data_IF_433875519889
#
_entry.id   IF_433875519889
#
_cell.length_a   1.000
_cell.length_b   1.000
_cell.length_c   1.000
_cell.angle_alpha   90.00
_cell.angle_beta   90.00
_cell.angle_gamma   90.00
#
_symmetry.space_group_name_H-M   'P 1'
#
loop_
_entity.id
_entity.type
_entity.pdbx_description
1 polymer ?
#
# COMPACT_ATOMS: atom_id res chain seq x y z
N UNK A 1 -14.65 17.63 8.19
CA UNK A 1 -14.10 18.43 9.27
C UNK A 1 -12.33 18.16 9.00
N UNK A 2 -11.65 19.14 9.58
CA UNK A 2 -10.43 19.20 9.92
C UNK A 2 -9.92 18.83 11.11
N UNK A 3 -9.89 17.24 11.13
CA UNK A 3 -9.73 16.98 12.72
C UNK A 3 -8.45 16.39 13.07
N UNK A 4 -8.13 15.97 14.43
CA UNK A 4 -6.67 15.69 14.90
C UNK A 4 -7.05 14.25 15.34
N UNK A 5 -6.21 13.35 14.33
CA UNK A 5 -6.33 12.23 14.51
C UNK A 5 -4.78 11.28 15.52
N UNK A 6 -5.30 10.12 15.99
CA UNK A 6 -4.31 9.38 17.14
C UNK A 6 -4.24 8.19 17.08
N UNK A 7 -3.10 7.72 17.15
CA UNK A 7 -2.85 6.68 16.76
C UNK A 7 -1.50 5.94 17.23
N UNK A 8 -0.98 4.97 18.01
CA UNK A 8 -0.24 4.75 18.77
C UNK A 8 0.27 3.44 18.08
N UNK A 9 1.58 3.99 17.33
CA UNK A 9 1.80 2.79 16.26
C UNK A 9 3.59 3.17 16.41
N UNK A 10 4.61 2.25 15.85
CA UNK A 10 5.74 2.68 15.32
C UNK A 10 6.13 3.71 14.28
N UNK A 11 6.72 4.76 14.53
CA UNK A 11 6.75 5.88 14.03
C UNK A 11 7.60 5.63 12.57
N UNK A 12 7.06 6.33 11.29
CA UNK A 12 7.93 5.88 10.30
C UNK A 12 8.36 7.69 10.06
N UNK A 13 8.77 7.68 8.55
CA UNK A 13 9.08 9.18 7.92
C UNK A 13 7.92 9.53 7.97
N UNK A 14 6.66 9.31 7.52
CA UNK A 14 5.83 9.96 7.08
C UNK A 14 4.43 9.59 7.85
N UNK A 15 4.78 9.44 9.22
CA UNK A 15 3.91 8.71 10.45
C UNK A 15 4.49 9.88 11.87
N UNK A 16 3.12 9.90 12.46
CA UNK A 16 3.07 10.86 13.68
C UNK A 16 2.19 10.28 14.77
N UNK A 17 2.49 10.18 15.77
CA UNK A 17 1.33 9.40 17.12
C UNK A 17 -0.17 10.21 16.94
N UNK A 18 -0.03 11.95 16.58
CA UNK A 18 -0.84 12.97 16.49
C UNK A 18 -0.95 13.26 14.68
N UNK A 19 -1.65 13.33 14.29
CA UNK A 19 -1.86 13.95 12.87
C UNK A 19 -3.23 14.47 12.35
N UNK A 20 -3.18 14.92 11.27
CA UNK A 20 -4.73 15.94 10.86
C UNK A 20 -4.94 15.18 9.44
N UNK A 21 -6.73 15.17 9.43
CA UNK A 21 -7.06 14.42 8.65
C UNK A 21 -8.36 15.73 7.74
N UNK A 22 -8.57 15.69 6.86
CA UNK A 22 -9.29 16.18 6.27
C UNK A 22 -10.64 15.13 5.91
N UNK A 23 -11.32 15.00 6.88
CA UNK A 23 -12.36 13.59 7.13
C UNK A 23 -13.95 14.26 6.64
N UNK A 24 -14.36 13.86 5.41
CA UNK A 24 -15.77 13.56 5.06
C UNK A 24 -16.64 12.41 4.66
N UNK A 25 -17.93 12.45 4.98
CA UNK A 25 -18.93 11.34 5.35
C UNK A 25 -20.43 12.00 4.03
N UNK A 26 -20.51 11.53 3.40
CA UNK A 26 -21.76 11.53 2.46
C UNK A 26 -22.71 10.76 2.52
N UNK A 27 -24.33 11.14 2.46
CA UNK A 27 -25.76 10.24 2.74
C UNK A 27 -25.96 10.33 0.98
N UNK A 28 -26.67 8.99 1.13
CA UNK A 28 -27.45 8.91 -0.42
C UNK A 28 -26.28 8.94 -1.19
N UNK A 29 -25.40 8.67 -1.25
CA UNK A 29 -24.18 7.64 -2.24
C UNK A 29 -24.18 6.63 -2.12
N UNK A 30 -24.23 6.05 -2.91
CA UNK A 30 -24.23 3.93 -3.17
C UNK A 30 -23.24 3.72 -4.38
N UNK A 31 -22.83 4.31 -4.84
CA UNK A 31 -21.03 4.62 -6.22
C UNK A 31 -20.27 5.14 -5.50
N UNK A 32 -18.68 4.24 -5.69
CA UNK A 32 -17.88 5.08 -5.18
C UNK A 32 -17.50 6.35 -6.04
N UNK A 33 -17.93 6.67 -6.86
CA UNK A 33 -18.01 7.66 -8.24
C UNK A 33 -18.30 9.14 -7.02
N UNK A 34 -19.49 8.83 -6.57
CA UNK A 34 -20.42 9.90 -6.27
C UNK A 34 -19.47 10.94 -4.88
N UNK A 35 -18.45 10.09 -4.35
CA UNK A 35 -17.47 10.18 -3.26
C UNK A 35 -16.39 10.95 -4.07
N UNK A 36 -15.93 9.82 -4.94
CA UNK A 36 -14.83 10.33 -5.40
C UNK A 36 -14.33 11.54 -6.13
N UNK A 37 -15.21 12.00 -7.19
CA UNK A 37 -15.38 12.99 -7.73
C UNK A 37 -15.70 14.51 -7.09
N UNK A 38 -16.49 14.89 -5.91
CA UNK A 38 -16.36 16.02 -5.38
C UNK A 38 -15.02 15.52 -4.83
N UNK A 39 -14.49 14.82 -4.16
CA UNK A 39 -13.15 15.14 -4.00
C UNK A 39 -11.52 15.27 -4.83
N UNK A 40 -11.84 14.82 -6.38
CA UNK A 40 -10.85 15.43 -7.11
C UNK A 40 -11.23 16.91 -6.93
N UNK A 41 -12.51 17.69 -7.61
CA UNK A 41 -12.85 18.74 -7.27
C UNK A 41 -11.95 19.32 -6.05
N UNK A 42 -12.08 18.73 -4.74
CA UNK A 42 -11.53 19.70 -3.83
C UNK A 42 -9.75 19.98 -4.13
N UNK A 43 -9.00 18.18 -4.37
CA UNK A 43 -8.27 17.99 -4.85
C UNK A 43 -7.58 18.89 -5.78
N UNK A 44 -8.28 19.45 -7.22
CA UNK A 44 -7.58 20.32 -8.19
C UNK A 44 -7.97 21.59 -7.64
N UNK A 45 -9.01 22.28 -6.79
CA UNK A 45 -8.69 23.00 -5.83
C UNK A 45 -7.61 23.68 -5.12
N UNK A 46 -7.18 23.06 -4.26
CA UNK A 46 -6.29 22.98 -3.61
C UNK A 46 -4.87 23.25 -4.60
N UNK A 47 -4.47 22.27 -5.51
CA UNK A 47 -3.55 22.57 -6.00
C UNK A 47 -3.26 23.93 -7.06
N UNK A 48 -4.62 24.42 -7.26
CA UNK A 48 -4.47 25.25 -8.20
C UNK A 48 -4.86 26.62 -7.46
N UNK A 49 -4.94 26.65 -5.85
CA UNK A 49 -5.14 27.70 -5.47
C UNK A 49 -3.52 27.99 -4.62
N UNK A 50 -2.91 27.10 -4.12
CA UNK A 50 -2.13 26.79 -3.20
C UNK A 50 -0.40 26.66 -3.97
N UNK A 51 -0.09 25.93 -5.17
CA UNK A 51 1.08 26.14 -6.21
C UNK A 51 0.43 26.38 -7.68
N UNK A 52 -0.88 27.35 -7.61
CA UNK A 52 -1.02 27.21 -8.98
C UNK A 52 -0.65 26.59 -10.29
N UNK A 53 -1.04 24.84 -9.86
CA UNK A 53 -0.78 24.00 -10.94
C UNK A 53 -2.23 23.58 -10.71
N UNK A 54 -2.75 23.82 -12.54
CA UNK A 54 -3.72 23.57 -13.25
C UNK A 54 -3.48 21.75 -13.90
N UNK A 55 -4.58 21.22 -13.11
CA UNK A 55 -4.80 19.67 -13.23
C UNK A 55 -6.03 19.18 -14.14
N UNK A 56 -6.20 20.13 -14.32
CA UNK A 56 -7.59 19.75 -15.74
C UNK A 56 -8.95 19.56 -15.25
N UNK A 57 -9.66 19.58 -16.02
CA UNK A 57 -11.03 19.71 -15.67
C UNK A 57 -11.40 18.11 -15.74
N UNK A 58 -10.80 16.93 -16.29
CA UNK A 58 -10.71 15.49 -16.63
C UNK A 58 -10.60 14.43 -15.04
N UNK A 59 -11.47 14.34 -15.08
CA UNK A 59 -11.47 13.09 -13.64
C UNK A 59 -10.10 12.34 -13.41
N UNK A 60 -9.36 11.87 -12.93
CA UNK A 60 -8.29 10.89 -12.27
C UNK A 60 -8.52 9.45 -12.85
N UNK A 61 -7.12 9.20 -13.79
CA UNK A 61 -7.16 7.66 -13.93
C UNK A 61 -7.49 7.09 -12.70
N UNK A 62 -8.09 5.72 -13.09
CA UNK A 62 -8.36 4.67 -12.35
C UNK A 62 -8.04 3.41 -12.22
N UNK A 63 -7.10 2.62 -11.54
CA UNK A 63 -6.24 1.53 -11.74
C UNK A 63 -6.86 0.60 -10.60
N UNK A 64 -7.06 -0.60 -10.94
CA UNK A 64 -7.49 -1.72 -10.09
C UNK A 64 -6.58 -2.21 -8.55
N UNK A 65 -7.18 -2.50 -7.72
CA UNK A 65 -6.01 -2.74 -6.74
C UNK A 65 -5.04 -3.72 -7.46
N UNK A 66 -5.36 -4.90 -8.28
CA UNK A 66 -4.94 -6.45 -8.59
C UNK A 66 -4.04 -5.56 -9.72
N UNK A 67 -4.26 -5.03 -10.49
CA UNK A 67 -3.44 -4.10 -11.67
C UNK A 67 -1.94 -3.37 -10.99
N UNK A 68 -2.42 -2.40 -9.97
CA UNK A 68 -1.37 -1.83 -9.12
C UNK A 68 -0.71 -2.81 -8.45
N UNK A 69 -1.02 -3.76 -7.85
CA UNK A 69 -0.29 -4.82 -7.29
C UNK A 69 0.55 -5.70 -8.49
N UNK A 70 -0.10 -6.03 -9.48
CA UNK A 70 0.42 -6.68 -10.55
C UNK A 70 1.65 -6.01 -11.31
N UNK A 71 1.10 -4.80 -11.46
CA UNK A 71 2.13 -4.21 -11.96
C UNK A 71 3.64 -3.55 -11.34
N UNK A 72 3.11 -2.99 -10.19
CA UNK A 72 3.98 -2.15 -9.57
C UNK A 72 4.54 -2.53 -8.02
N UNK A 73 3.55 -3.73 -7.75
CA UNK A 73 4.31 -4.42 -6.35
C UNK A 73 3.47 -3.29 -5.16
N UNK A 74 2.76 -2.93 -5.29
CA UNK A 74 2.28 -2.00 -4.38
C UNK A 74 0.89 -1.23 -4.85
N UNK A 75 0.11 -1.22 -3.64
CA UNK A 75 -1.52 -0.43 -3.95
C UNK A 75 -1.33 1.13 -3.96
N UNK A 76 -0.43 1.43 -3.63
CA UNK A 76 -0.24 3.00 -3.95
C UNK A 76 1.37 3.58 -5.39
N UNK A 77 0.91 3.29 -6.30
CA UNK A 77 1.84 2.97 -7.10
C UNK A 77 2.67 4.41 -7.35
N UNK A 78 3.62 4.36 -7.49
CA UNK A 78 4.10 5.90 -8.00
C UNK A 78 4.54 5.44 -9.61
N UNK A 79 3.40 5.94 -10.76
CA UNK A 79 3.55 5.67 -12.09
C UNK A 79 4.44 7.09 -12.93
N UNK A 80 5.19 8.01 -11.87
CA UNK A 80 5.98 8.80 -12.63
C UNK A 80 7.20 8.12 -13.85
N UNK A 81 7.34 6.94 -13.68
CA UNK A 81 8.52 5.89 -14.07
C UNK A 81 7.93 4.34 -14.22
N UNK A 82 9.15 4.03 -15.03
CA UNK A 82 8.59 2.72 -15.47
C UNK A 82 8.96 1.42 -14.55
N UNK A 83 9.69 0.73 -14.67
CA UNK A 83 10.02 -0.83 -14.05
C UNK A 83 8.92 -1.51 -13.77
N UNK A 84 7.92 -1.73 -14.40
CA UNK A 84 6.99 -2.68 -14.04
C UNK A 84 7.45 -3.73 -13.66
N UNK A 85 6.33 -4.77 -12.56
CA UNK A 85 6.79 -5.99 -12.43
C UNK A 85 6.11 -6.65 -14.08
N UNK A 86 7.09 -7.63 -14.41
CA UNK A 86 6.42 -8.49 -15.73
C UNK A 86 6.67 -10.08 -15.16
N UNK A 87 5.54 -10.69 -14.96
CA UNK A 87 5.07 -12.20 -14.69
C UNK A 87 5.83 -12.89 -15.53
N UNK A 88 6.72 -13.93 -15.09
CA UNK A 88 7.71 -14.99 -15.67
C UNK A 88 7.28 -16.28 -14.99
N UNK A 89 6.33 -16.61 -14.23
CA UNK A 89 5.91 -17.54 -13.55
C UNK A 89 5.77 -19.14 -14.25
N UNK A 90 4.95 -19.16 -15.27
CA UNK A 90 5.02 -20.11 -16.38
C UNK A 90 6.53 -20.34 -16.98
N UNK A 91 6.90 -19.66 -17.31
CA UNK A 91 8.62 -19.65 -17.77
C UNK A 91 9.25 -20.87 -17.05
N UNK A 92 8.73 -20.75 -15.59
CA UNK A 92 9.82 -21.61 -14.61
C UNK A 92 9.22 -22.91 -14.15
N UNK A 93 8.34 -23.19 -14.76
CA UNK A 93 7.05 -24.64 -14.45
C UNK A 93 8.30 -25.61 -14.69
N UNK A 94 8.77 -26.83 -13.96
CA UNK A 94 9.30 -27.52 -14.06
C UNK A 94 10.71 -27.53 -14.62
N UNK A 95 11.42 -26.10 -14.52
CA UNK A 95 13.08 -25.80 -14.57
C UNK A 95 13.87 -26.22 -13.89
N UNK A 96 14.88 -26.89 -14.06
CA UNK A 96 16.09 -27.78 -13.08
C UNK A 96 16.55 -26.43 -11.89
N UNK A 97 16.27 -25.17 -12.55
CA UNK A 97 16.16 -24.24 -11.74
C UNK A 97 15.71 -24.23 -10.16
N UNK A 98 15.52 -24.93 -9.53
CA UNK A 98 14.83 -25.01 -8.09
C UNK A 98 14.15 -23.69 -7.23
N UNK A 99 15.28 -22.76 -7.08
CA UNK A 99 14.68 -21.67 -6.83
C UNK A 99 13.33 -21.20 -7.42
N UNK A 100 13.40 -21.29 -8.66
CA UNK A 100 12.00 -20.61 -9.09
C UNK A 100 10.99 -21.48 -9.33
N UNK A 101 11.62 -22.77 -9.87
CA UNK A 101 10.86 -24.10 -10.12
C UNK A 101 10.07 -24.30 -9.00
N UNK A 102 10.00 -24.19 -7.76
CA UNK A 102 9.23 -24.27 -6.35
C UNK A 102 8.44 -22.66 -5.93
N UNK A 103 8.17 -22.10 -6.96
CA UNK A 103 7.68 -20.67 -6.55
C UNK A 103 6.57 -20.83 -7.98
N UNK A 104 6.41 -21.48 -8.14
CA UNK A 104 5.32 -21.88 -9.75
C UNK A 104 3.86 -21.99 -8.99
N UNK A 105 3.65 -22.03 -8.23
CA UNK A 105 2.27 -22.99 -7.55
C UNK A 105 1.47 -21.39 -7.40
N UNK A 106 0.08 -21.97 -6.84
CA UNK A 106 -0.91 -20.98 -6.53
C UNK A 106 -0.59 -19.99 -5.74
N UNK A 107 -0.60 -18.81 -5.10
CA UNK A 107 -0.23 -17.82 -4.22
C UNK A 107 1.14 -17.45 -4.39
N UNK A 108 2.02 -18.10 -4.98
CA UNK A 108 3.48 -17.99 -5.35
C UNK A 108 3.49 -17.06 -7.00
N UNK A 109 4.71 -16.36 -7.30
CA UNK A 109 5.16 -16.33 -8.17
C UNK A 109 6.57 -15.72 -8.47
N UNK A 110 6.90 -16.07 -9.62
CA UNK A 110 8.27 -15.44 -10.51
C UNK A 110 8.29 -14.35 -11.12
N UNK A 111 8.70 -12.82 -10.79
CA UNK A 111 8.71 -11.73 -11.37
C UNK A 111 9.67 -11.36 -11.55
N UNK A 112 10.03 -10.50 -12.50
CA UNK A 112 11.06 -9.41 -13.15
C UNK A 112 10.63 -8.02 -13.04
N UNK A 113 11.58 -7.27 -12.65
CA UNK A 113 12.14 -5.82 -13.42
C UNK A 113 12.68 -5.65 -14.48
N UNK A 114 12.81 -4.68 -15.58
CA UNK A 114 13.77 -4.46 -16.52
C UNK A 114 14.38 -3.61 -16.39
N UNK A 115 15.43 -3.52 -15.58
CA UNK A 115 15.68 -1.97 -15.47
C UNK A 115 16.74 -1.33 -16.62
N UNK A 116 16.04 -0.62 -17.74
CA UNK A 116 16.51 -0.31 -19.03
C UNK A 116 17.69 0.31 -18.93
N UNK A 117 18.76 -0.14 -19.76
CA UNK A 117 20.45 0.95 -19.50
C UNK A 117 21.04 0.71 -18.44
N UNK A 118 20.60 0.00 -17.29
CA UNK A 118 21.72 -0.46 -16.44
C UNK A 118 22.69 -1.65 -16.18
N UNK A 119 22.99 -2.20 -17.22
CA UNK A 119 24.08 -2.66 -17.45
C UNK A 119 25.64 -2.09 -17.13
N UNK A 120 25.88 -0.90 -17.77
CA UNK A 120 26.85 -0.39 -17.50
C UNK A 120 26.81 0.77 -16.00
N UNK A 121 25.98 0.86 -15.36
CA UNK A 121 25.46 1.25 -14.61
C UNK A 121 25.63 0.82 -13.14
N UNK A 122 25.11 -0.47 -13.23
CA UNK A 122 25.10 -1.47 -12.10
C UNK A 122 26.52 -2.15 -11.72
N UNK A 123 27.34 -2.04 -10.90
CA UNK A 123 28.23 -2.68 -10.67
C UNK A 123 27.65 -4.13 -10.24
N UNK A 124 28.42 -5.33 -10.05
CA UNK A 124 28.33 -6.00 -8.86
C UNK A 124 27.93 -6.11 -7.43
N UNK A 125 28.51 -5.39 -7.05
CA UNK A 125 28.78 -4.42 -5.63
C UNK A 125 27.14 -3.57 -5.70
N UNK A 126 26.84 -3.12 -6.61
CA UNK A 126 25.46 -2.39 -6.57
C UNK A 126 23.94 -3.60 -6.63
N UNK A 127 24.52 -4.71 -7.38
CA UNK A 127 23.48 -5.93 -7.31
C UNK A 127 23.44 -6.11 -6.08
N UNK A 128 24.78 -6.62 -5.60
CA UNK A 128 24.42 -7.24 -4.09
C UNK A 128 23.70 -6.63 -2.67
N UNK A 129 24.42 -5.52 -3.60
CA UNK A 129 23.05 -4.20 -2.41
C UNK A 129 21.58 -4.28 -3.11
N UNK A 130 21.36 -3.89 -4.20
CA UNK A 130 20.31 -4.65 -4.32
C UNK A 130 19.16 -5.67 -3.66
N UNK A 131 19.51 -6.85 -3.90
CA UNK A 131 19.72 -7.78 -2.71
C UNK A 131 19.51 -7.87 -1.46
N UNK A 132 20.06 -6.59 -0.30
CA UNK A 132 20.23 -6.47 0.73
C UNK A 132 18.98 -5.57 0.58
N UNK A 133 18.64 -4.35 0.07
CA UNK A 133 17.78 -3.73 -0.13
C UNK A 133 15.82 -4.48 -0.15
N UNK A 134 16.45 -5.99 -1.47
CA UNK A 134 14.85 -6.63 -1.57
C UNK A 134 15.00 -7.02 -0.04
N UNK A 135 15.78 -7.76 0.63
CA UNK A 135 15.48 -8.58 1.64
C UNK A 135 15.12 -7.68 3.62
N UNK A 136 15.11 -6.29 2.83
CA UNK A 136 14.45 -5.56 3.67
C UNK A 136 12.88 -6.03 3.90
N UNK A 137 12.16 -6.13 2.63
CA UNK A 137 11.05 -7.06 2.03
C UNK A 137 10.67 -8.37 2.41
N UNK A 138 11.67 -9.29 2.95
CA UNK A 138 11.53 -9.71 3.50
C UNK A 138 11.67 -11.44 1.79
N UNK A 139 12.14 -10.93 0.63
CA UNK A 139 12.69 -11.48 0.34
C UNK A 139 14.04 -12.14 1.12
N UNK A 140 14.56 -13.86 0.39
CA UNK A 140 15.81 -14.45 0.55
C UNK A 140 16.82 -14.17 -0.33
N UNK A 141 16.67 -13.61 -1.03
CA UNK A 141 17.78 -12.88 -2.22
C UNK A 141 16.90 -12.37 -3.75
N UNK A 142 17.64 -11.48 -4.14
CA UNK A 142 17.12 -11.09 -5.12
C UNK A 142 17.99 -11.54 -6.50
N UNK A 143 17.63 -12.30 -7.10
CA UNK A 143 18.75 -12.64 -8.36
C UNK A 143 18.44 -11.72 -9.87
N UNK A 144 19.07 -11.92 -10.93
CA UNK A 144 19.41 -10.40 -11.83
C UNK A 144 20.38 -11.26 -13.49
N UNK A 145 19.58 -11.19 -14.23
CA UNK A 145 20.43 -11.01 -15.35
C UNK A 145 20.74 -9.78 -16.02
N UNK A 146 22.43 -9.77 -16.20
CA UNK A 146 23.07 -8.34 -17.07
C UNK A 146 22.74 -9.07 -18.61
N UNK A 147 22.72 -8.20 -18.87
CA UNK A 147 23.46 -8.14 -20.53
C UNK A 147 23.76 -6.96 -21.14
N UNK A 148 25.06 -7.05 -20.71
CA UNK A 148 26.18 -5.52 -21.33
C UNK A 148 25.87 -5.48 -23.08
N UNK A 149 26.34 -4.39 -23.50
CA UNK A 149 25.97 -3.68 -25.48
C UNK A 149 26.47 -4.42 -25.78
N UNK A 150 27.14 -6.08 -26.80
CA UNK A 150 27.36 -6.55 -27.54
C UNK A 150 28.01 -7.54 -26.87
N UNK A 151 27.87 -8.03 -25.60
CA UNK A 151 28.71 -8.89 -24.79
C UNK A 151 27.81 -10.03 -24.15
N UNK A 152 27.99 -11.47 -23.97
CA UNK A 152 27.30 -12.55 -23.60
C UNK A 152 26.27 -12.07 -21.84
N UNK A 153 25.13 -13.05 -22.29
CA UNK A 153 24.54 -12.57 -20.62
C UNK A 153 25.01 -13.10 -19.50
N UNK A 154 25.02 -12.01 -18.41
CA UNK A 154 26.33 -12.34 -17.10
C UNK A 154 25.00 -12.85 -16.12
N UNK A 155 24.79 -13.90 -15.66
CA UNK A 155 24.12 -14.24 -13.88
C UNK A 155 24.94 -15.31 -13.89
N UNK A 156 24.52 -15.54 -12.11
CA UNK A 156 24.91 -16.26 -11.31
C UNK A 156 24.34 -18.29 -11.78
N UNK A 157 23.17 -17.92 -12.53
CA UNK A 157 22.06 -18.83 -12.51
C UNK A 157 22.14 -19.55 -14.15
N UNK A 158 22.86 -18.46 -15.21
CA UNK A 158 23.25 -18.78 -16.22
C UNK A 158 22.99 -20.69 -17.09
N UNK A 159 24.01 -21.08 -15.91
CA UNK A 159 23.66 -22.67 -16.09
C UNK A 159 22.26 -23.42 -16.19
N UNK A 160 21.75 -23.32 -15.75
CA UNK A 160 20.18 -23.51 -15.95
C UNK A 160 19.61 -23.14 -16.88
N UNK A 161 19.62 -22.13 -17.76
CA UNK A 161 18.79 -21.22 -18.93
C UNK A 161 19.07 -22.09 -19.90
N UNK A 162 18.38 -22.70 -20.81
CA UNK A 162 18.73 -22.68 -22.56
C UNK A 162 18.43 -21.23 -23.26
N UNK A 163 19.10 -21.97 -24.18
CA UNK A 163 18.72 -20.43 -24.89
C UNK A 163 17.23 -20.12 -25.19
N UNK A 164 16.68 -20.83 -25.81
CA UNK A 164 14.79 -21.31 -25.83
C UNK A 164 14.64 -20.39 -24.29
N UNK A 165 14.26 -20.77 -22.95
CA UNK A 165 14.32 -19.98 -22.00
C UNK A 165 14.41 -18.44 -21.96
N UNK A 166 15.67 -18.24 -22.43
CA UNK A 166 16.46 -17.07 -22.04
C UNK A 166 15.88 -15.74 -23.60
N UNK A 167 15.25 -16.75 -24.16
CA UNK A 167 14.60 -15.52 -25.68
C UNK A 167 13.34 -15.59 -24.97
N UNK A 168 12.61 -15.97 -24.49
CA UNK A 168 11.17 -16.18 -24.25
C UNK A 168 11.25 -15.20 -22.91
N UNK A 169 12.25 -15.39 -21.44
CA UNK A 169 12.50 -14.37 -20.26
C UNK A 169 12.63 -12.80 -21.62
N UNK A 170 13.74 -12.73 -22.83
CA UNK A 170 13.53 -11.31 -23.09
C UNK A 170 12.48 -10.76 -23.48
N UNK A 171 12.41 -11.40 -24.58
CA UNK A 171 10.93 -11.23 -25.31
C UNK A 171 10.24 -10.60 -24.13
N UNK A 172 9.45 -11.14 -22.83
CA UNK A 172 8.46 -11.45 -21.43
C UNK A 172 8.89 -10.04 -20.71
N UNK A 173 10.02 -9.88 -20.88
CA UNK A 173 10.39 -8.35 -19.95
C UNK A 173 10.90 -7.64 -21.05
N UNK A 174 10.91 -7.30 -22.20
CA UNK A 174 11.30 -6.30 -23.52
C UNK A 174 12.54 -5.92 -23.27
N UNK A 175 13.43 -6.94 -22.72
CA UNK A 175 15.00 -6.91 -22.31
C UNK A 175 16.05 -6.90 -23.65
N UNK A 176 16.58 -5.58 -23.37
CA UNK A 176 17.76 -4.91 -24.76
C UNK A 176 19.06 -5.43 -24.02
N UNK A 177 19.76 -4.88 -25.25
CA UNK A 177 21.23 -4.77 -25.09
C UNK A 177 21.40 -3.76 -24.28
N UNK A 178 22.22 -3.91 -22.65
CA UNK A 178 22.25 -2.98 -22.11
C UNK A 178 21.37 -3.20 -20.98
N UNK A 179 20.62 -3.47 -20.86
CA UNK A 179 19.83 -3.96 -19.50
C UNK A 179 20.47 -4.67 -18.37
N UNK A 180 19.63 -4.48 -17.31
CA UNK A 180 19.45 -5.63 -16.23
C UNK A 180 18.23 -5.57 -15.42
N UNK A 181 17.86 -7.14 -15.52
CA UNK A 181 16.50 -7.77 -15.45
C UNK A 181 16.77 -8.47 -13.64
N UNK A 182 15.83 -7.91 -12.69
CA UNK A 182 16.17 -8.04 -11.24
C UNK A 182 14.63 -9.04 -11.46
N UNK A 183 14.95 -10.33 -10.53
CA UNK A 183 14.28 -11.40 -10.04
C UNK A 183 13.78 -11.49 -9.02
N UNK A 184 12.09 -11.94 -8.63
CA UNK A 184 12.35 -11.78 -7.21
C UNK A 184 11.56 -13.32 -7.11
N UNK A 185 11.58 -14.58 -6.57
CA UNK A 185 10.63 -15.88 -6.55
C UNK A 185 9.91 -15.74 -5.03
N UNK A 186 9.12 -16.15 -4.60
CA UNK A 186 8.46 -16.39 -3.14
C UNK A 186 6.58 -15.96 -3.25
N UNK A 187 6.08 -16.36 -2.33
CA UNK A 187 4.83 -15.63 -2.03
C UNK A 187 4.41 -14.33 -2.62
N UNK A 188 3.58 -14.38 -3.25
CA UNK A 188 3.39 -12.98 -3.93
C UNK A 188 3.18 -11.74 -3.46
N UNK A 189 2.72 -12.14 -2.03
CA UNK A 189 2.95 -10.78 -1.23
C UNK A 189 4.12 -10.36 -1.10
N UNK A 190 5.36 -11.56 -1.21
CA UNK A 190 6.95 -10.98 -0.91
C UNK A 190 7.55 -10.59 -2.05
N UNK A 191 6.79 -11.24 -3.11
CA UNK A 191 7.39 -10.95 -4.58
C UNK A 191 6.99 -9.26 -4.94
N UNK A 192 6.13 -9.03 -4.90
CA UNK A 192 5.35 -7.59 -4.74
C UNK A 192 6.06 -7.03 -4.01
N UNK A 193 6.26 -6.60 -2.56
CA UNK A 193 6.63 -5.79 -1.67
C UNK A 193 8.27 -5.51 -1.76
N UNK A 194 8.97 -6.58 -2.87
CA UNK A 194 10.55 -6.77 -2.83
C UNK A 194 10.19 -5.82 -4.68
N UNK A 195 10.22 -6.79 -5.12
CA UNK A 195 10.26 -5.62 -6.63
C UNK A 195 9.60 -4.32 -6.61
N UNK A 196 8.65 -4.12 -6.02
CA UNK A 196 8.18 -2.53 -6.34
C UNK A 196 8.96 -1.90 -5.36
N UNK A 197 10.03 -2.62 -3.86
CA UNK A 197 10.80 -1.66 -3.00
C UNK A 197 11.74 -1.66 -3.91
N UNK A 198 12.44 -2.36 -4.47
CA UNK A 198 13.48 -2.24 -5.24
C UNK A 198 13.54 -1.54 -6.46
N UNK A 199 12.30 -1.26 -7.17
CA UNK A 199 11.85 -0.52 -8.20
C UNK A 199 11.76 1.46 -7.74
N UNK A 200 11.21 1.59 -6.42
CA UNK A 200 11.67 2.74 -5.80
C UNK A 200 12.57 3.25 -5.23
N UNK A 201 13.75 2.47 -4.95
CA UNK A 201 15.06 2.62 -4.89
C UNK A 201 15.68 3.07 -5.96
N UNK A 202 15.64 2.11 -7.17
CA UNK A 202 16.21 2.52 -8.25
C UNK A 202 15.20 3.82 -9.06
N UNK A 203 13.96 4.26 -8.66
CA UNK A 203 13.72 5.27 -8.86
C UNK A 203 14.44 6.67 -8.22
N UNK A 204 14.51 6.73 -7.25
CA UNK A 204 14.88 7.37 -6.52
C UNK A 204 16.85 7.98 -6.52
N UNK A 205 17.39 6.54 -6.68
CA UNK A 205 18.62 6.16 -6.44
C UNK A 205 19.28 7.00 -7.90
N UNK A 206 18.47 6.69 -8.77
CA UNK A 206 18.75 7.33 -10.64
C UNK A 206 17.97 8.18 -10.90
N UNK A 207 17.30 8.78 -9.93
CA UNK A 207 16.44 10.15 -10.75
C UNK A 207 15.52 10.05 -11.92
N UNK A 208 15.31 8.94 -11.79
CA UNK A 208 13.91 8.31 -12.88
C UNK A 208 12.70 8.92 -13.49
N UNK A 209 12.37 10.11 -12.29
CA UNK A 209 11.15 10.69 -12.63
C UNK A 209 11.57 12.46 -12.02
N UNK A 210 10.86 13.22 -12.77
CA UNK A 210 10.63 14.30 -11.84
C UNK A 210 10.44 14.14 -10.33
N UNK A 211 11.09 15.13 -9.55
CA UNK A 211 10.37 15.08 -8.03
C UNK A 211 9.59 16.33 -7.45
N UNK A 212 9.58 17.25 -8.98
CA UNK A 212 8.27 18.26 -8.83
C UNK A 212 7.20 17.72 -9.64
N UNK A 213 7.23 16.99 -10.70
CA UNK A 213 5.75 16.41 -11.31
C UNK A 213 5.33 15.70 -10.55
N UNK A 214 3.76 15.65 -10.64
CA UNK A 214 2.45 15.40 -10.29
C UNK A 214 1.92 13.94 -10.96
N UNK A 215 1.35 13.02 -10.15
CA UNK A 215 0.95 11.91 -10.66
C UNK A 215 -0.17 11.71 -9.67
N UNK A 216 -1.44 11.67 -10.18
CA UNK A 216 -2.39 11.28 -9.21
C UNK A 216 -3.16 9.99 -10.01
N UNK A 217 -4.11 9.42 -9.29
CA UNK A 217 -4.56 8.40 -9.39
C UNK A 217 -5.57 7.51 -8.57
N UNK A 218 -6.72 7.27 -8.57
CA UNK A 218 -7.11 6.43 -8.03
C UNK A 218 -7.12 5.05 -8.08
N UNK A 219 -7.29 4.25 -6.53
CA UNK A 219 -6.99 2.60 -6.73
C UNK A 219 -8.34 2.70 -6.35
N UNK A 220 -9.13 1.31 -6.66
CA UNK A 220 -10.30 0.88 -6.67
C UNK A 220 -10.37 -0.72 -6.82
N UNK A 221 -11.62 -1.13 -6.59
CA UNK A 221 -11.46 -2.80 -5.90
C UNK A 221 -10.38 -3.65 -4.75
N UNK A 222 -10.43 -2.80 -4.37
CA UNK A 222 -9.68 -3.36 -3.24
C UNK A 222 -10.05 -4.80 -2.87
N UNK A 223 -9.51 -5.67 -2.14
CA UNK A 223 -10.27 -7.39 -1.77
C UNK A 223 -11.06 -6.96 -0.44
N UNK A 224 -12.01 -7.41 -0.13
CA UNK A 224 -12.70 -7.31 1.56
C UNK A 224 -11.99 -7.49 2.55
N UNK A 225 -10.84 -8.76 2.11
CA UNK A 225 -10.43 -9.42 3.72
C UNK A 225 -8.85 -9.43 3.22
N UNK A 226 -8.63 -9.40 3.86
CA UNK A 226 -6.91 -10.33 4.09
C UNK A 226 -6.73 -11.32 5.19
N UNK A 227 -5.69 -12.06 4.69
CA UNK A 227 -5.49 -13.21 5.75
C UNK A 227 -4.43 -13.20 6.61
N UNK A 228 -4.85 -13.00 7.74
CA UNK A 228 -3.65 -12.70 8.97
C UNK A 228 -3.13 -13.71 9.54
N UNK A 229 -1.44 -14.22 8.92
CA UNK A 229 -1.29 -14.86 9.51
C UNK A 229 -0.53 -15.12 11.21
N UNK A 230 -0.52 -13.59 11.94
CA UNK A 230 -0.55 -13.40 13.17
C UNK A 230 -1.64 -13.82 13.45
N UNK A 231 -3.09 -13.49 13.30
CA UNK A 231 -4.22 -13.89 14.10
C UNK A 231 -4.82 -15.26 13.29
N UNK A 232 -4.55 -15.85 12.40
CA UNK A 232 -4.57 -17.41 11.81
C UNK A 232 -6.34 -17.20 11.51
N UNK A 233 -6.58 -16.09 10.79
CA UNK A 233 -7.94 -15.99 10.31
C UNK A 233 -7.83 -14.73 9.56
N UNK A 234 -8.69 -14.45 8.37
CA UNK A 234 -9.27 -13.21 8.11
C UNK A 234 -9.45 -11.75 8.62
N UNK A 235 -9.08 -10.81 8.29
CA UNK A 235 -9.51 -9.54 8.68
C UNK A 235 -10.18 -8.78 7.22
N UNK A 236 -10.64 -7.67 8.15
CA UNK A 236 -10.62 -6.71 6.79
C UNK A 236 -9.66 -5.84 6.39
N UNK A 237 -9.79 -5.67 4.97
CA UNK A 237 -8.74 -5.05 4.78
C UNK A 237 -8.77 -3.48 4.74
N UNK A 238 -9.66 -2.70 4.84
CA UNK A 238 -9.69 -1.41 4.92
C UNK A 238 -11.02 -0.84 6.62
N UNK A 239 -11.99 -1.35 6.64
CA UNK A 239 -12.75 -1.42 8.19
C UNK A 239 -13.60 -2.66 7.51
N UNK A 240 -14.16 -2.94 8.58
CA UNK A 240 -15.19 -4.02 8.75
C UNK A 240 -16.51 -3.64 8.51
N UNK A 241 -17.10 -1.89 8.49
CA UNK A 241 -17.94 -1.86 7.71
C UNK A 241 -18.26 -0.99 6.28
N UNK A 242 -17.03 -1.60 5.54
CA UNK A 242 -16.71 -1.13 4.55
C UNK A 242 -17.64 -2.19 3.34
N UNK A 243 -18.91 -1.74 2.53
CA UNK A 243 -19.41 -2.48 1.82
C UNK A 243 -18.89 -3.29 0.60
N UNK A 244 -18.96 -4.13 0.26
CA UNK A 244 -18.65 -5.09 -0.83
C UNK A 244 -19.67 -4.88 -1.80
N UNK A 245 -18.54 -4.88 -3.00
CA UNK A 245 -19.10 -4.46 -4.54
C UNK A 245 -20.54 -5.33 -4.53
N UNK A 246 -21.66 -4.90 -5.43
CA UNK A 246 -22.67 -5.70 -5.44
C UNK A 246 -22.65 -6.78 -6.19
N UNK A 247 -21.86 -6.83 -7.41
CA UNK A 247 -21.37 -7.92 -8.27
C UNK A 247 -21.35 -9.24 -7.68
N UNK A 248 -20.58 -8.90 -6.54
CA UNK A 248 -19.62 -10.12 -5.58
C UNK A 248 -20.52 -10.72 -4.52
N UNK A 249 -21.65 -9.74 -4.49
CA UNK A 249 -22.82 -10.54 -3.32
C UNK A 249 -22.92 -11.58 -3.26
N UNK A 250 -23.28 -12.28 -4.66
CA UNK A 250 -23.35 -14.31 -4.74
C UNK A 250 -22.13 -15.08 -3.90
N UNK A 251 -20.82 -14.29 -3.59
CA UNK A 251 -19.83 -15.05 -3.19
C UNK A 251 -19.60 -15.27 -1.55
N UNK A 252 -20.76 -14.12 -0.88
CA UNK A 252 -20.90 -14.47 0.58
C UNK A 252 -20.88 -15.67 0.99
N UNK A 253 -21.75 -16.67 0.30
CA UNK A 253 -21.97 -17.91 0.76
C UNK A 253 -21.22 -19.16 0.49
N UNK A 254 -20.24 -18.50 -0.83
CA UNK A 254 -19.23 -19.54 -1.01
C UNK A 254 -17.79 -19.11 -1.24
N UNK A 255 -17.64 -18.13 -1.89
CA UNK A 255 -16.23 -17.86 -1.15
C UNK A 255 -15.70 -16.45 -1.30
N UNK A 256 -15.91 -16.31 0.13
CA UNK A 256 -16.09 -14.28 0.15
C UNK A 256 -14.16 -14.13 0.14
N UNK A 257 -13.30 -14.59 -0.15
CA UNK A 257 -12.15 -14.55 -0.31
C UNK A 257 -11.79 -13.66 -1.63
N UNK A 258 -12.64 -13.77 -2.30
CA UNK A 258 -12.82 -13.21 -3.67
C UNK A 258 -13.46 -12.18 -3.97
N UNK A 259 -14.05 -11.23 -2.95
CA UNK A 259 -15.29 -10.94 -2.89
C UNK A 259 -14.10 -9.13 -2.91
N UNK A 260 -14.43 -8.14 -4.01
CA UNK A 260 -14.23 -6.79 -3.71
C UNK A 260 -15.15 -5.96 -2.90
N UNK A 261 -14.20 -4.69 -2.04
CA UNK A 261 -14.67 -3.82 -1.02
C UNK A 261 -15.20 -2.11 -2.41
N UNK A 262 -16.14 -2.14 -2.08
CA UNK A 262 -16.44 -0.50 -2.57
C UNK A 262 -15.45 0.71 -1.89
N UNK A 263 -13.94 0.39 -1.94
CA UNK A 263 -12.97 0.87 -1.45
C UNK A 263 -12.14 1.83 -2.49
N UNK A 264 -11.85 2.50 -2.47
CA UNK A 264 -11.14 4.02 -2.43
C UNK A 264 -9.90 4.28 -2.33
N UNK A 265 -8.51 4.45 -2.72
CA UNK A 265 -7.76 5.22 -2.43
C UNK A 265 -7.18 6.18 -3.18
N UNK A 266 -6.83 7.70 -3.30
CA UNK A 266 -6.12 8.28 -3.59
C UNK A 266 -4.54 8.99 -3.66
N UNK A 267 -4.01 8.00 -4.72
CA UNK A 267 -2.38 8.09 -4.75
C UNK A 267 -2.11 9.48 -5.15
N UNK A 268 -1.09 10.22 -4.81
CA UNK A 268 -0.34 10.75 -5.04
C UNK A 268 1.29 10.39 -5.41
N UNK A 269 2.03 11.15 -6.42
CA UNK A 269 3.30 10.40 -6.24
C UNK A 269 3.44 8.92 -5.25
N UNK A 270 3.21 8.16 -5.48
CA UNK A 270 3.18 6.93 -4.74
C UNK A 270 3.35 7.10 -3.42
N UNK A 271 2.17 8.12 -3.14
CA UNK A 271 1.87 8.23 -1.73
C UNK A 271 0.24 7.95 -1.57
N UNK A 272 0.15 7.09 -0.44
CA UNK A 272 -1.39 7.38 -0.20
C UNK A 272 -1.99 8.48 0.55
N UNK A 273 -2.58 9.09 -0.24
CA UNK A 273 -2.74 10.76 0.29
C UNK A 273 -4.27 10.64 1.11
N UNK A 274 -5.29 10.00 0.98
CA UNK A 274 -6.64 9.41 1.06
C UNK A 274 -6.80 8.20 1.13
N UNK A 275 -7.97 7.65 1.76
CA UNK A 275 -8.96 6.43 1.22
C UNK A 275 -10.30 6.72 2.02
N UNK A 276 -11.14 6.07 1.77
CA UNK A 276 -12.51 5.77 1.90
C UNK A 276 -13.16 4.73 1.09
N UNK A 277 -14.60 4.60 1.50
CA UNK A 277 -15.47 3.45 1.21
C UNK A 277 -16.60 4.04 1.21
N UNK A 278 -17.85 3.00 0.66
CA UNK A 278 -18.85 3.12 0.69
C UNK A 278 -19.29 2.06 2.12
N UNK A 279 -20.52 2.63 3.01
CA UNK A 279 -20.46 1.84 4.17
C UNK A 279 -21.72 0.82 3.89
N UNK A 280 -21.63 -0.09 4.60
CA UNK A 280 -22.85 -1.07 4.83
C UNK A 280 -23.89 -0.84 5.71
N UNK A 281 -25.07 -0.30 5.50
CA UNK A 281 -26.47 0.11 5.93
C UNK A 281 -27.38 -0.56 5.89
N UNK A 282 -27.48 -2.23 5.78
CA UNK A 282 -27.98 -2.97 5.76
C UNK A 282 -27.52 -4.18 7.35
N UNK A 283 -28.30 -4.06 8.30
CA UNK A 283 -28.18 -5.25 9.42
C UNK A 283 -27.82 -6.60 9.12
N UNK A 284 -28.31 -7.21 8.08
CA UNK A 284 -28.51 -8.57 7.46
C UNK A 284 -26.62 -8.67 6.80
N UNK A 285 -26.88 -7.72 5.79
CA UNK A 285 -25.53 -7.52 5.37
C UNK A 285 -24.19 -7.34 6.42
N UNK A 286 -24.15 -6.32 7.29
CA UNK A 286 -22.94 -6.28 8.46
C UNK A 286 -22.57 -7.51 9.00
N UNK A 287 -24.17 -8.42 9.42
CA UNK A 287 -24.14 -9.63 10.33
C UNK A 287 -23.47 -10.31 9.66
N UNK A 288 -23.61 -10.96 8.16
CA UNK A 288 -22.85 -11.83 7.59
C UNK A 288 -21.50 -11.80 7.37
N UNK A 289 -20.86 -9.88 7.76
CA UNK A 289 -19.52 -9.52 7.14
C UNK A 289 -18.59 -10.16 8.53
N UNK A 290 -19.75 -9.81 9.82
CA UNK A 290 -18.87 -9.89 11.07
C UNK A 290 -18.49 -11.41 11.64
N UNK A 291 -19.83 -12.66 11.05
CA UNK A 291 -19.39 -13.85 11.05
C UNK A 291 -18.38 -14.45 10.12
N UNK A 292 -18.46 -13.75 8.53
CA UNK A 292 -17.00 -14.58 8.05
C UNK A 292 -15.69 -13.78 8.81
N UNK A 293 -16.09 -12.37 9.77
CA UNK A 293 -14.41 -12.19 10.30
C UNK A 293 -14.24 -12.85 11.40
N UNK A 294 -15.26 -13.75 11.90
CA UNK A 294 -15.51 -14.75 13.33
C UNK A 294 -15.34 -14.20 14.76
N UNK A 295 -16.28 -12.65 14.01
CA UNK A 295 -16.61 -11.71 15.66
C UNK A 295 -18.02 -12.54 16.12
N UNK A 296 -17.80 -12.99 17.79
CA UNK A 296 -18.83 -13.77 18.55
C UNK A 296 -20.14 -12.21 18.41
N UNK A 297 -21.07 -12.65 18.90
CA UNK A 297 -22.02 -11.69 19.74
C UNK A 297 -21.38 -11.13 20.24
N UNK A 298 -21.10 -11.63 21.19
CA UNK A 298 -20.78 -10.66 22.13
C UNK A 298 -19.62 -9.79 21.98
N UNK A 299 -18.78 -9.88 21.17
CA UNK A 299 -17.66 -9.12 20.79
C UNK A 299 -18.50 -8.25 19.68
N UNK A 300 -19.35 -8.52 18.96
CA UNK A 300 -20.16 -7.49 17.66
C UNK A 300 -20.76 -6.48 19.38
N UNK A 301 -21.36 -6.98 20.16
CA UNK A 301 -22.56 -5.94 21.14
C UNK A 301 -20.96 -4.99 21.58
N UNK A 302 -20.01 -5.70 22.50
CA UNK A 302 -19.19 -4.86 22.97
C UNK A 302 -18.43 -4.19 22.41
N UNK A 303 -17.52 -3.99 21.01
CA UNK A 303 -16.92 -3.11 20.15
C UNK A 303 -17.64 -2.37 19.35
N UNK A 304 -19.36 -2.63 18.87
CA UNK A 304 -19.79 -2.45 17.68
C UNK A 304 -21.35 -2.38 17.93
N UNK A 305 -21.75 -2.16 19.16
CA UNK A 305 -23.32 -2.47 19.55
C UNK A 305 -24.00 -1.15 19.60
N UNK A 306 -23.35 -0.41 19.66
CA UNK A 306 -23.94 1.03 19.68
C UNK A 306 -24.03 1.48 17.79
N UNK A 307 -23.09 1.27 16.67
CA UNK A 307 -23.39 1.54 15.74
C UNK A 307 -24.01 0.32 15.00
N UNK A 308 -23.96 -0.84 15.27
CA UNK A 308 -25.41 -1.91 14.89
C UNK A 308 -26.54 -1.62 14.94
N UNK A 309 -26.90 -0.90 16.35
CA UNK A 309 -27.89 -0.94 16.71
C UNK A 309 -28.33 0.21 16.06
N UNK A 310 -28.06 1.46 15.46
CA UNK A 310 -28.18 2.58 14.59
C UNK A 310 -28.79 2.24 13.44
N UNK A 311 -28.37 1.15 12.98
CA UNK A 311 -29.44 0.33 11.81
C UNK A 311 -30.65 0.34 11.83
N UNK A 312 -31.25 0.02 12.75
CA UNK A 312 -32.39 -0.36 13.30
C UNK A 312 -33.07 0.82 13.10
N UNK A 313 -32.97 2.33 12.65
CA UNK A 313 -33.52 3.69 13.07
C UNK A 313 -33.35 4.03 11.67
N UNK A 314 -33.26 3.72 10.61
CA UNK A 314 -33.57 4.12 9.00
C UNK A 314 -31.97 4.19 8.56
N UNK A 315 -30.95 3.84 8.74
CA UNK A 315 -29.61 4.58 8.09
C UNK A 315 -29.38 4.48 7.11
N UNK A 316 -29.08 5.35 6.28
CA UNK A 316 -29.34 6.25 4.69
C UNK A 316 -28.05 5.36 4.34
N UNK A 317 -28.12 4.40 2.61
CA UNK A 317 -26.83 4.51 2.40
C UNK A 317 -25.78 5.40 1.88
N UNK A 318 -24.32 5.69 2.43
CA UNK A 318 -23.61 6.48 2.85
C UNK A 318 -22.33 5.81 2.86
N UNK A 319 -21.34 6.70 2.52
CA UNK A 319 -19.73 6.82 2.64
C UNK A 319 -19.24 7.89 2.73
N UNK A 320 -18.04 7.47 2.64
CA UNK A 320 -17.02 8.80 3.38
C UNK A 320 -15.56 8.49 2.94
N UNK A 321 -14.47 9.49 3.23
CA UNK A 321 -13.20 9.40 2.62
C UNK A 321 -12.42 10.24 3.57
N UNK A 322 -11.16 10.09 4.03
CA UNK A 322 -10.04 10.83 4.82
C UNK A 322 -9.20 11.10 4.14
N UNK A 323 -8.59 12.54 3.84
CA UNK A 323 -7.09 12.66 3.37
C UNK A 323 -6.10 13.38 4.31
N UNK A 324 -4.84 12.63 4.47
CA UNK A 324 -3.45 13.25 5.05
C UNK A 324 -3.44 14.51 5.03
N UNK A 325 -4.09 15.11 5.91
CA UNK A 325 -3.89 16.49 5.63
C UNK A 325 -2.16 16.92 6.22
N UNK A 326 -1.27 16.28 6.57
CA UNK A 326 0.14 16.42 6.79
C UNK A 326 0.52 16.11 5.47
N UNK A 327 0.84 14.56 4.93
CA UNK A 327 1.11 14.40 3.92
C UNK A 327 0.53 15.23 2.49
N UNK A 328 -0.59 15.57 2.60
CA UNK A 328 -0.96 16.33 1.32
C UNK A 328 -0.17 17.61 1.54
N UNK A 329 0.32 18.34 2.58
CA UNK A 329 0.58 19.86 2.94
C UNK A 329 2.27 19.52 2.13
N UNK A 330 3.24 18.03 3.18
CA UNK A 330 4.23 17.98 2.46
C UNK A 330 4.28 17.95 0.91
N UNK A 331 3.60 16.95 0.32
CA UNK A 331 3.81 17.08 -1.13
C UNK A 331 3.25 18.43 -2.18
N UNK A 332 2.83 19.63 -1.23
CA UNK A 332 2.43 20.57 -2.10
C UNK A 332 3.72 21.27 -1.49
N UNK A 333 4.71 21.51 -0.35
CA UNK A 333 5.64 21.89 0.10
C UNK A 333 6.92 21.66 -0.86
N UNK A 334 6.51 20.25 -1.27
CA UNK A 334 7.90 19.36 -1.85
C UNK A 334 8.84 19.10 -0.43
N UNK A 335 8.32 18.94 0.63
CA UNK A 335 9.34 18.52 1.46
C UNK A 335 9.51 17.09 1.77
N UNK A 336 10.21 16.78 2.71
CA UNK A 336 10.47 14.70 2.22
C UNK A 336 10.09 14.44 3.70
N UNK A 337 9.94 14.85 4.60
CA UNK A 337 9.13 14.87 5.75
C UNK A 337 7.95 15.26 6.56
N UNK A 338 6.71 14.76 7.19
CA UNK A 338 6.04 15.56 7.54
C UNK A 338 5.77 16.28 8.59
N UNK A 339 6.84 16.22 8.95
CA UNK A 339 7.50 16.66 10.42
C UNK A 339 7.79 18.47 9.94
N UNK A 340 8.28 18.64 8.91
CA UNK A 340 8.63 20.14 8.11
C UNK A 340 7.10 20.82 8.24
N UNK A 341 6.13 19.69 8.15
CA UNK A 341 4.65 20.62 7.96
C UNK A 341 4.01 21.00 9.60
N UNK A 342 4.55 20.21 10.39
CA UNK A 342 3.95 20.40 11.73
C UNK A 342 4.33 21.13 12.87
N UNK A 343 3.79 21.99 13.45
CA UNK A 343 4.80 22.68 14.16
C UNK A 343 5.92 22.59 15.30
N UNK A 344 4.99 21.16 16.02
CA UNK A 344 6.19 20.56 17.17
C UNK A 344 5.65 19.43 17.03
N UNK A 345 6.60 18.57 15.80
CA UNK A 345 6.40 17.14 15.75
C UNK A 345 7.02 16.19 16.59
N UNK A 346 6.58 15.00 16.83
CA UNK A 346 7.37 13.59 17.71
C UNK A 346 8.53 13.31 16.93
N UNK A 347 9.30 13.36 17.29
CA UNK A 347 10.49 12.08 17.30
C UNK A 347 10.05 10.61 17.36
N UNK A 348 10.94 9.40 16.41
CA UNK A 348 10.71 8.13 16.85
C UNK A 348 10.16 7.42 17.63
N UNK A 349 10.42 7.99 19.01
CA UNK A 349 10.20 7.23 20.28
C UNK A 349 8.80 8.20 21.02
N UNK A 350 8.05 8.80 20.11
CA UNK A 350 6.94 9.71 20.59
C UNK A 350 7.25 10.89 21.34
N UNK A 351 8.22 11.38 21.61
CA UNK A 351 8.87 12.38 22.57
C UNK A 351 8.66 13.59 21.82
N UNK A 352 8.34 14.86 22.62
CA UNK A 352 8.74 16.11 22.11
C UNK A 352 9.60 16.56 22.34
N UNK A 353 10.81 17.03 21.82
CA UNK A 353 11.76 18.07 22.72
C UNK A 353 12.09 18.68 22.94
N UNK A 354 10.96 19.54 22.06
CA UNK A 354 10.74 21.09 22.72
C UNK A 354 10.25 21.08 24.35
N UNK A 355 9.28 20.29 25.03
CA UNK A 355 8.53 20.48 25.98
C UNK A 355 8.81 19.08 26.94
N UNK A 356 10.10 18.46 26.44
CA UNK A 356 9.97 17.28 27.13
C UNK A 356 9.10 15.86 27.29
N UNK A 357 7.95 16.37 26.88
CA UNK A 357 7.51 15.22 27.04
C UNK A 357 7.41 13.98 26.34
N UNK A 358 6.73 12.99 26.67
CA UNK A 358 6.11 12.71 27.80
C UNK A 358 7.23 13.05 29.61
N UNK A 359 6.37 13.13 30.37
CA UNK A 359 7.26 13.32 31.52
C UNK A 359 6.90 12.70 33.11
N UNK A 360 7.02 12.94 33.47
CA UNK A 360 6.40 11.99 34.67
C UNK A 360 5.52 12.60 35.87
N UNK A 361 4.33 12.26 35.95
CA UNK A 361 3.31 12.61 36.76
C UNK A 361 3.55 12.13 38.46
N UNK A 362 2.65 13.57 39.32
CA UNK A 362 2.98 13.36 40.40
C UNK A 362 2.02 12.01 41.18
N UNK A 363 2.46 11.34 42.53
CA UNK A 363 1.27 10.22 42.99
C UNK A 363 0.00 10.88 42.76
N UNK A 364 -0.14 11.78 43.29
CA UNK A 364 -1.66 12.74 43.29
C UNK A 364 -2.18 12.32 42.52
N UNK A 365 -1.91 12.23 40.92
CA UNK A 365 -2.57 12.58 39.84
C UNK A 365 -2.96 11.11 39.83
N UNK A 366 -1.90 10.36 39.88
CA UNK A 366 -2.21 8.83 39.40
C UNK A 366 -3.68 8.18 40.71
N UNK A 367 -3.59 8.45 42.03
CA UNK A 367 -4.15 8.38 43.04
C UNK A 367 -5.36 8.63 42.44
N UNK A 368 -5.51 10.14 42.38
CA UNK A 368 -6.93 10.47 41.69
C UNK A 368 -7.52 9.99 40.48
N UNK A 369 -6.91 9.54 39.50
CA UNK A 369 -6.88 8.39 38.46
C UNK A 369 -7.59 7.04 38.57
N UNK A 370 -6.98 6.39 40.26
CA UNK A 370 -7.13 5.50 40.81
C UNK A 370 -6.09 4.37 39.45
N UNK A 371 -4.58 4.66 39.26
CA UNK A 371 -3.73 4.30 38.16
C UNK A 371 -2.60 4.39 39.09
N UNK A 372 -2.14 2.82 38.65
CA UNK A 372 -0.60 2.48 39.57
C UNK A 372 0.42 2.00 38.23
N UNK A 373 1.79 2.61 38.33
CA UNK A 373 2.77 2.87 37.73
C UNK A 373 3.23 1.43 38.02
N UNK A 374 3.43 0.02 36.93
CA UNK A 374 4.30 -1.10 37.23
C UNK A 374 5.69 -0.96 37.10
N UNK A 375 6.31 0.14 37.53
CA UNK A 375 7.75 -0.38 36.98
C UNK A 375 8.38 -1.31 37.87
N UNK A 376 9.73 -1.72 36.77
CA UNK A 376 10.66 -3.38 37.68
C UNK A 376 11.13 -2.39 38.46
N UNK A 377 11.29 -2.95 39.85
CA UNK A 377 11.94 -2.49 40.31
C UNK A 377 13.42 -2.74 40.08
N UNK A 378 14.31 -1.50 40.40
CA UNK A 378 15.45 -1.87 40.18
C UNK A 378 16.29 -2.54 41.03
#
# INVERSE_FOLDING_TARGET
QIAKCFRDEDLRANRQPEFTQIDLEMSFVEDETDVMYPVEGLIKKVFKNTIGLDLGEEHFRTMTWQEAMTRFGSDKPDTRFGLELKDVTDLFVGSDFKVFADNTSAGRSVRAINAKGFASKLSRKDLDNLSEVGKTFGAKGLAWISKPAGEAYKSSFMKFLNDDLLAKIAERTDMQDGDVLLFAADKDAVVYATLGGVRLYLGDKYNLYDKKSFDILWIVDFPMFEYSEEEGRYVAMHHPFTAPKDEDLYLLDSDPTKMRAKAYDIVINGQEAGGGSIRIHSRELQQKIFNILKFTDEDIERKFGFFVNAFRYGTPPHGGLAIGLDRLTMLLTYTDSIKDVIAFPKVQNASCLMSDAPGTVEQKQLDDLFIALNLKKD
#
